data_IF_330091288575
#
_entry.id   IF_330091288575
#
_cell.length_a   1.000
_cell.length_b   1.000
_cell.length_c   1.000
_cell.angle_alpha   90.00
_cell.angle_beta   90.00
_cell.angle_gamma   90.00
#
_symmetry.space_group_name_H-M   'P 1'
#
loop_
_entity.id
_entity.type
_entity.pdbx_description
1 polymer ?
#
# COMPACT_ATOMS: atom_id res chain seq x y z
N UNK A 1 -13.68 -35.50 -7.50
CA UNK A 1 -12.93 -34.02 -7.39
C UNK A 1 -13.17 -33.32 -6.16
N UNK A 2 -12.47 -32.69 -5.52
CA UNK A 2 -12.71 -31.85 -4.53
C UNK A 2 -12.28 -30.67 -4.90
N UNK A 3 -12.87 -30.02 -4.49
CA UNK A 3 -12.79 -28.27 -4.56
C UNK A 3 -12.75 -27.39 -3.54
N UNK A 4 -11.78 -26.63 -3.03
CA UNK A 4 -11.05 -25.86 -2.02
C UNK A 4 -11.08 -24.72 -2.49
N UNK A 5 -11.21 -24.26 -1.84
CA UNK A 5 -11.24 -22.33 -1.57
C UNK A 5 -12.73 -21.79 -0.98
N UNK A 6 -12.29 -20.33 -0.81
CA UNK A 6 -13.62 -19.42 -0.11
C UNK A 6 -14.05 -18.66 -1.39
N UNK A 7 -15.46 -18.68 -1.30
CA UNK A 7 -16.59 -17.41 -2.65
C UNK A 7 -17.52 -17.91 -2.71
N UNK A 8 -18.12 -17.31 -2.46
CA UNK A 8 -19.63 -16.88 -3.02
C UNK A 8 -20.52 -17.58 -3.84
N UNK A 9 -19.67 -18.24 -4.50
CA UNK A 9 -20.27 -18.87 -5.67
C UNK A 9 -20.60 -20.39 -5.64
N UNK A 10 -20.51 -21.38 -4.72
CA UNK A 10 -20.90 -22.37 -4.41
C UNK A 10 -22.10 -22.68 -4.65
N UNK A 11 -22.97 -22.25 -4.60
CA UNK A 11 -24.22 -22.31 -5.19
C UNK A 11 -24.58 -22.36 -6.44
N UNK A 12 -24.27 -21.58 -7.21
CA UNK A 12 -24.24 -21.47 -8.49
C UNK A 12 -23.27 -22.74 -9.09
N UNK A 13 -21.87 -22.93 -8.96
CA UNK A 13 -21.94 -24.39 -9.50
C UNK A 13 -22.29 -25.84 -8.67
N UNK A 14 -23.09 -25.94 -7.56
CA UNK A 14 -23.75 -27.20 -7.32
C UNK A 14 -24.95 -27.22 -8.16
N UNK A 15 -25.33 -25.84 -8.47
CA UNK A 15 -26.82 -25.93 -9.39
C UNK A 15 -25.88 -26.61 -10.74
N UNK A 16 -25.32 -25.93 -11.33
CA UNK A 16 -24.22 -26.29 -12.77
C UNK A 16 -24.12 -28.12 -12.60
N UNK A 17 -23.21 -28.36 -11.67
CA UNK A 17 -22.94 -30.56 -11.51
C UNK A 17 -24.43 -30.64 -11.56
N UNK A 18 -25.00 -30.39 -10.99
CA UNK A 18 -26.76 -31.29 -10.98
C UNK A 18 -27.09 -30.92 -11.91
N UNK A 19 -27.12 -30.11 -12.42
CA UNK A 19 -27.65 -30.26 -14.34
C UNK A 19 -26.50 -30.84 -15.37
N UNK A 20 -25.22 -31.27 -14.95
CA UNK A 20 -24.21 -32.05 -15.67
C UNK A 20 -24.57 -33.51 -15.29
N UNK A 21 -25.53 -34.15 -14.10
CA UNK A 21 -25.41 -35.31 -13.60
C UNK A 21 -24.09 -35.39 -12.53
N UNK A 22 -22.88 -34.50 -12.48
CA UNK A 22 -21.95 -35.04 -11.75
C UNK A 22 -21.83 -34.57 -10.59
N UNK A 23 -22.74 -34.22 -9.88
CA UNK A 23 -22.94 -33.39 -8.15
C UNK A 23 -22.23 -34.40 -7.36
N UNK A 24 -22.76 -35.52 -6.91
CA UNK A 24 -22.41 -36.66 -6.59
C UNK A 24 -20.62 -36.90 -6.66
N UNK A 25 -20.03 -36.80 -8.00
CA UNK A 25 -18.65 -36.39 -7.55
C UNK A 25 -17.36 -35.72 -7.14
N UNK A 26 -18.20 -34.74 -6.79
CA UNK A 26 -17.48 -33.21 -6.65
C UNK A 26 -18.27 -33.06 -5.46
N UNK A 27 -16.86 -32.72 -4.46
CA UNK A 27 -16.88 -32.66 -2.68
C UNK A 27 -16.19 -30.77 -2.66
N UNK A 28 -17.45 -30.01 -2.06
CA UNK A 28 -17.28 -28.83 -1.81
C UNK A 28 -16.06 -28.62 -0.68
N UNK A 29 -15.23 -28.03 0.00
CA UNK A 29 -14.74 -28.39 0.94
C UNK A 29 -14.44 -27.14 1.43
N UNK A 30 -14.84 -25.76 1.18
CA UNK A 30 -14.93 -24.61 1.43
C UNK A 30 -12.93 -23.66 1.85
N UNK A 31 -12.91 -23.24 2.12
CA UNK A 31 -11.90 -22.64 2.83
C UNK A 31 -11.09 -23.46 3.86
N UNK A 32 -10.14 -23.57 3.88
CA UNK A 32 -9.40 -24.48 4.52
C UNK A 32 -7.85 -24.24 4.64
N UNK A 33 -7.93 -24.30 6.52
CA UNK A 33 -5.51 -24.11 6.52
C UNK A 33 -4.76 -25.78 6.25
N UNK A 34 -5.56 -26.93 6.04
CA UNK A 34 -4.38 -27.91 6.01
C UNK A 34 -4.74 -28.08 4.43
N UNK A 35 -4.47 -27.23 3.90
CA UNK A 35 -3.65 -26.72 2.51
C UNK A 35 -2.78 -28.11 1.88
N UNK A 36 -1.52 -27.86 2.35
CA UNK A 36 0.04 -29.09 2.34
C UNK A 36 -1.15 -30.58 2.29
N UNK A 37 -1.73 -30.79 3.08
CA UNK A 37 -2.35 -32.03 3.45
C UNK A 37 -3.10 -32.74 2.21
N UNK A 38 -4.07 -31.60 1.47
CA UNK A 38 -5.08 -31.82 0.33
C UNK A 38 -3.89 -31.67 -0.71
N UNK A 39 -3.05 -31.37 -1.06
CA UNK A 39 -2.01 -31.26 -1.73
C UNK A 39 -1.64 -32.54 -1.98
N UNK A 40 -0.97 -33.02 -0.79
CA UNK A 40 -0.35 -34.32 -0.65
C UNK A 40 -1.22 -35.51 -1.00
N UNK A 41 -2.57 -35.57 -0.84
CA UNK A 41 -3.88 -36.35 -0.96
C UNK A 41 -4.19 -36.39 -2.50
N UNK A 42 -3.62 -35.28 -3.20
CA UNK A 42 -4.81 -34.86 -4.53
C UNK A 42 -3.81 -36.11 -5.52
N UNK A 43 -4.43 -36.41 -6.81
CA UNK A 43 -4.12 -36.92 -8.01
C UNK A 43 -2.99 -36.09 -8.50
N UNK A 44 -4.16 -35.05 -8.80
CA UNK A 44 -3.50 -34.05 -10.00
C UNK A 44 -4.43 -32.52 -9.20
N UNK A 45 -3.68 -31.82 -9.62
CA UNK A 45 -4.25 -30.56 -9.54
C UNK A 45 -4.56 -29.82 -10.81
N UNK A 46 -5.81 -29.02 -11.01
CA UNK A 46 -6.43 -28.53 -12.68
C UNK A 46 -6.55 -27.11 -12.08
N UNK A 47 -5.26 -26.44 -12.80
CA UNK A 47 -5.85 -24.85 -12.47
C UNK A 47 -6.29 -24.12 -14.05
N UNK A 48 -7.03 -24.12 -14.69
CA UNK A 48 -7.52 -23.79 -15.77
C UNK A 48 -8.00 -22.01 -15.71
N UNK A 49 -6.70 -21.41 -15.47
CA UNK A 49 -7.40 -19.64 -15.13
C UNK A 49 -7.28 -19.18 -16.34
N UNK A 50 -8.39 -18.47 -16.15
CA UNK A 50 -8.29 -17.26 -17.55
C UNK A 50 -7.25 -15.80 -16.97
N UNK A 51 -6.99 -15.88 -16.46
CA UNK A 51 -6.32 -14.40 -15.47
C UNK A 51 -6.37 -14.55 -14.02
N UNK A 52 -4.73 -15.15 -14.02
CA UNK A 52 -4.35 -15.72 -12.60
C UNK A 52 -2.72 -14.84 -12.50
N UNK A 53 -2.84 -13.60 -11.49
CA UNK A 53 -1.13 -12.93 -11.55
C UNK A 53 -0.48 -13.77 -11.00
N UNK A 54 -0.25 -14.70 -10.08
CA UNK A 54 0.93 -15.47 -9.44
C UNK A 54 0.58 -16.98 -9.29
N UNK A 55 -0.72 -17.77 -8.88
CA UNK A 55 -1.23 -18.97 -8.75
C UNK A 55 0.23 -19.81 -7.71
N UNK A 56 0.24 -19.13 -6.51
CA UNK A 56 1.15 -19.95 -5.64
C UNK A 56 1.14 -21.26 -5.08
N UNK A 57 -0.20 -21.69 -5.43
CA UNK A 57 -0.64 -22.74 -5.17
C UNK A 57 -0.31 -23.60 -6.28
N UNK A 58 0.48 -23.60 -7.27
CA UNK A 58 0.48 -24.46 -8.32
C UNK A 58 2.33 -24.70 -8.25
N UNK A 59 2.88 -23.75 -7.43
CA UNK A 59 4.29 -23.72 -6.84
C UNK A 59 4.22 -24.74 -5.62
N UNK A 60 3.32 -24.32 -4.66
CA UNK A 60 3.09 -25.38 -3.35
C UNK A 60 2.93 -27.23 -3.95
N UNK A 61 1.93 -27.43 -5.19
CA UNK A 61 1.28 -28.47 -5.46
C UNK A 61 2.89 -28.99 -5.90
N UNK A 62 3.48 -28.65 -7.28
CA UNK A 62 4.78 -29.30 -7.55
C UNK A 62 5.42 -29.72 -6.41
N UNK A 63 5.68 -28.69 -5.41
CA UNK A 63 6.73 -29.04 -4.31
C UNK A 63 5.95 -30.26 -3.57
N UNK A 64 4.84 -30.13 -3.16
CA UNK A 64 4.50 -31.78 -2.56
C UNK A 64 4.39 -32.73 -3.55
N UNK A 65 4.52 -32.81 -4.70
CA UNK A 65 5.28 -33.77 -5.67
C UNK A 65 3.10 -34.00 -6.36
N UNK A 66 2.58 -33.13 -6.29
CA UNK A 66 0.95 -32.87 -6.76
C UNK A 66 1.80 -32.63 -8.55
N UNK A 67 1.41 -33.19 -9.65
CA UNK A 67 1.09 -32.98 -10.98
C UNK A 67 0.05 -31.94 -11.14
N UNK A 68 0.58 -31.15 -12.03
CA UNK A 68 -0.41 -29.58 -12.24
C UNK A 68 -0.75 -29.81 -14.13
N UNK A 69 -1.74 -29.86 -14.18
CA UNK A 69 -2.63 -29.04 -15.52
C UNK A 69 -2.97 -27.77 -14.80
N UNK A 70 -2.32 -26.56 -15.58
CA UNK A 70 -2.37 -25.11 -15.66
C UNK A 70 -2.49 -24.41 -16.96
N UNK A 71 -2.91 -23.61 -17.05
CA UNK A 71 -2.92 -22.22 -18.34
C UNK A 71 -1.56 -21.44 -18.04
N UNK A 72 -0.86 -20.98 -19.02
CA UNK A 72 0.28 -20.40 -19.48
C UNK A 72 0.02 -18.87 -18.96
N UNK A 73 -1.40 -18.17 -19.08
CA UNK A 73 -1.44 -16.98 -18.05
C UNK A 73 -1.33 -16.85 -16.34
N UNK A 74 -1.08 -18.16 -15.92
CA UNK A 74 -0.94 -18.30 -14.74
C UNK A 74 0.79 -17.87 -14.44
N UNK A 75 0.87 -16.73 -13.37
CA UNK A 75 2.05 -16.50 -12.95
C UNK A 75 3.51 -17.12 -12.88
N UNK A 76 3.20 -18.40 -12.09
CA UNK A 76 3.70 -19.56 -11.88
C UNK A 76 4.18 -20.70 -13.10
N UNK A 77 3.34 -20.75 -13.51
CA UNK A 77 3.14 -21.75 -15.04
C UNK A 77 4.26 -22.38 -15.44
N UNK A 78 5.64 -21.24 -16.17
CA UNK A 78 6.70 -21.79 -16.21
C UNK A 78 7.48 -22.68 -15.25
N UNK A 79 6.79 -23.01 -14.21
CA UNK A 79 7.55 -23.80 -13.19
C UNK A 79 7.23 -25.18 -13.02
N UNK A 80 5.96 -25.23 -14.21
CA UNK A 80 5.87 -26.59 -14.01
C UNK A 80 6.37 -26.99 -15.52
N UNK A 81 6.60 -26.22 -16.41
CA UNK A 81 7.18 -26.56 -17.49
C UNK A 81 8.87 -27.05 -17.32
N UNK A 82 9.33 -26.32 -16.32
CA UNK A 82 9.95 -26.13 -15.96
C UNK A 82 11.19 -27.46 -15.06
N UNK A 83 10.07 -27.82 -14.28
CA UNK A 83 10.07 -28.83 -13.28
C UNK A 83 9.49 -30.23 -14.09
N UNK A 84 9.31 -30.21 -15.37
CA UNK A 84 8.63 -31.18 -15.45
C UNK A 84 7.35 -31.95 -15.23
N UNK A 85 6.28 -30.97 -14.27
CA UNK A 85 5.86 -31.76 -13.14
C UNK A 85 4.07 -31.41 -13.50
N UNK A 86 3.81 -31.68 -15.33
CA UNK A 86 2.47 -31.35 -15.53
C UNK A 86 2.36 -30.92 -17.10
N UNK A 87 1.67 -30.79 -16.99
CA UNK A 87 1.27 -29.46 -18.76
C UNK A 87 1.01 -28.29 -18.70
N UNK A 88 0.86 -27.52 -19.37
CA UNK A 88 0.54 -25.74 -19.26
C UNK A 88 -0.03 -25.70 -20.39
N UNK A 89 -1.22 -24.91 -20.53
CA UNK A 89 -2.05 -24.99 -21.99
C UNK A 89 -2.16 -23.40 -22.52
N UNK A 90 -1.88 -23.27 -23.35
CA UNK A 90 -1.75 -21.89 -24.21
C UNK A 90 -2.96 -21.22 -23.77
N UNK A 91 -3.03 -19.68 -23.52
CA UNK A 91 -4.32 -18.95 -23.29
C UNK A 91 -4.73 -18.33 -24.45
N UNK A 92 -5.83 -17.79 -24.87
CA UNK A 92 -7.04 -18.61 -24.86
C UNK A 92 -6.83 -20.37 -24.96
N UNK A 93 -7.39 -21.20 -23.82
CA UNK A 93 -7.11 -22.22 -23.92
C UNK A 93 -8.80 -22.91 -24.46
N UNK A 94 -8.88 -24.28 -25.77
CA UNK A 94 -10.48 -24.67 -26.12
C UNK A 94 -10.81 -25.55 -24.36
N UNK A 95 -11.65 -26.04 -24.60
CA UNK A 95 -12.45 -26.49 -23.46
C UNK A 95 -11.64 -27.86 -23.88
N UNK A 96 -12.20 -27.95 -24.72
CA UNK A 96 -11.81 -29.37 -25.58
C UNK A 96 -10.53 -30.21 -25.45
N UNK A 97 -9.69 -29.07 -25.02
CA UNK A 97 -7.69 -29.40 -25.30
C UNK A 97 -7.76 -29.54 -24.05
N UNK A 98 -8.44 -28.68 -23.02
CA UNK A 98 -8.22 -29.11 -21.84
C UNK A 98 -8.44 -30.33 -21.20
N UNK A 99 -10.26 -30.88 -21.80
CA UNK A 99 -10.59 -32.31 -21.74
C UNK A 99 -9.42 -33.29 -21.79
N UNK A 100 -9.18 -33.26 -23.07
CA UNK A 100 -8.26 -34.52 -23.80
C UNK A 100 -6.99 -34.08 -22.64
N UNK A 101 -6.41 -33.33 -22.33
CA UNK A 101 -5.10 -32.84 -21.43
C UNK A 101 -5.41 -33.60 -20.43
N UNK A 102 -6.36 -33.44 -19.33
CA UNK A 102 -6.72 -33.82 -18.50
C UNK A 102 -6.71 -35.57 -18.34
N UNK A 103 -7.50 -35.90 -19.46
CA UNK A 103 -7.95 -37.40 -19.54
C UNK A 103 -6.50 -37.91 -19.75
N UNK A 104 -5.20 -37.56 -20.67
CA UNK A 104 -4.21 -37.95 -20.79
C UNK A 104 -3.47 -38.14 -19.43
N UNK A 105 -3.67 -36.89 -18.97
CA UNK A 105 -2.82 -36.91 -17.32
C UNK A 105 -3.42 -37.95 -16.45
N UNK A 106 -4.77 -37.98 -16.17
CA UNK A 106 -5.25 -38.70 -15.13
C UNK A 106 -4.32 -40.40 -15.60
N UNK A 107 -4.91 -40.54 -16.77
CA UNK A 107 -4.25 -42.17 -17.31
C UNK A 107 -3.14 -42.52 -17.72
N UNK A 108 -2.17 -41.36 -17.72
CA UNK A 108 -0.87 -41.39 -18.34
C UNK A 108 0.08 -42.27 -17.02
N UNK A 109 1.18 -42.99 -17.28
CA UNK A 109 1.66 -43.76 -16.61
C UNK A 109 3.39 -42.71 -15.82
N UNK A 110 3.33 -41.63 -16.60
CA UNK A 110 3.97 -40.59 -16.61
C UNK A 110 3.35 -39.66 -15.33
N UNK A 111 2.29 -39.88 -14.49
CA UNK A 111 2.14 -39.60 -13.75
C UNK A 111 3.12 -39.45 -11.96
N UNK A 112 3.73 -40.74 -11.64
CA UNK A 112 4.78 -40.59 -11.09
C UNK A 112 5.90 -40.07 -11.20
N UNK A 113 6.53 -40.41 -12.18
CA UNK A 113 7.28 -39.33 -12.97
C UNK A 113 7.44 -37.51 -12.35
N UNK A 114 5.86 -37.00 -13.14
CA UNK A 114 5.78 -35.85 -13.23
C UNK A 114 5.75 -35.52 -11.21
N UNK A 115 5.15 -36.02 -10.66
CA UNK A 115 5.37 -36.24 -9.06
C UNK A 115 6.86 -36.06 -9.10
N UNK A 116 7.79 -36.62 -8.85
CA UNK A 116 8.89 -36.95 -8.34
C UNK A 116 9.65 -35.43 -9.05
N UNK A 117 9.65 -35.19 -10.13
CA UNK A 117 10.27 -33.98 -10.83
C UNK A 117 10.05 -32.54 -10.02
N UNK A 118 8.74 -33.11 -9.92
CA UNK A 118 7.95 -31.74 -8.62
C UNK A 118 9.16 -31.73 -7.20
N UNK A 119 8.85 -33.04 -6.96
CA UNK A 119 9.62 -33.17 -5.66
C UNK A 119 10.79 -32.89 -5.98
N UNK A 120 11.95 -32.91 -7.20
CA UNK A 120 13.49 -32.79 -7.04
C UNK A 120 12.95 -31.57 -7.43
N UNK A 121 12.16 -30.74 -7.99
CA UNK A 121 12.19 -28.88 -8.17
C UNK A 121 12.59 -28.33 -6.96
N UNK A 122 11.61 -28.89 -5.99
CA UNK A 122 11.31 -28.14 -4.97
C UNK A 122 12.71 -28.36 -3.39
N UNK A 123 13.69 -28.87 -4.03
CA UNK A 123 14.84 -29.05 -3.16
C UNK A 123 15.55 -27.96 -2.77
N UNK A 124 16.66 -27.43 -2.05
CA UNK A 124 16.38 -26.12 -0.71
C UNK A 124 16.80 -25.09 -1.73
N UNK A 125 16.91 -24.69 -3.09
CA UNK A 125 17.22 -23.42 -3.53
C UNK A 125 15.45 -22.91 -3.91
N UNK A 126 14.71 -23.42 -3.84
CA UNK A 126 13.43 -22.85 -4.56
C UNK A 126 12.99 -22.11 -2.90
N UNK A 127 13.69 -22.78 -1.60
CA UNK A 127 13.38 -22.02 -0.15
C UNK A 127 14.33 -21.15 -0.12
N UNK A 128 15.40 -21.08 -0.58
CA UNK A 128 16.59 -19.74 -0.82
C UNK A 128 15.99 -18.92 -1.83
N UNK A 129 15.04 -18.80 -2.29
CA UNK A 129 14.30 -17.49 -2.76
C UNK A 129 14.19 -16.19 -2.36
N UNK A 130 13.77 -16.36 -0.55
CA UNK A 130 14.31 -14.55 -0.32
C UNK A 130 15.56 -14.45 0.06
N UNK A 131 16.69 -15.33 0.22
CA UNK A 131 17.83 -15.44 0.48
C UNK A 131 18.54 -14.59 -1.36
N UNK A 132 18.53 -15.61 -2.07
CA UNK A 132 18.79 -15.01 -3.31
C UNK A 132 17.87 -14.23 -4.42
N UNK A 133 16.64 -13.62 -3.59
CA UNK A 133 16.30 -12.78 -4.28
C UNK A 133 17.39 -11.20 -3.10
N UNK A 134 17.29 -11.60 -1.94
CA UNK A 134 18.51 -10.47 -1.56
C UNK A 134 20.08 -10.33 -1.75
N UNK A 135 20.17 -11.64 -2.34
CA UNK A 135 21.52 -12.01 -3.14
C UNK A 135 21.62 -11.00 -4.44
N UNK A 136 20.60 -11.51 -5.18
CA UNK A 136 20.06 -10.60 -6.60
C UNK A 136 20.03 -9.19 -6.48
N UNK A 137 19.38 -8.92 -5.21
CA UNK A 137 19.15 -7.36 -5.18
C UNK A 137 20.24 -6.72 -4.69
N UNK A 138 20.86 -7.05 -3.50
CA UNK A 138 22.57 -6.78 -3.48
C UNK A 138 23.61 -6.62 -5.02
N UNK A 139 23.61 -7.71 -4.98
CA UNK A 139 24.19 -7.78 -6.93
C UNK A 139 23.89 -6.33 -7.80
N UNK A 140 22.80 -6.30 -7.95
CA UNK A 140 21.74 -5.26 -8.92
C UNK A 140 22.16 -4.01 -7.94
N UNK A 141 22.25 -3.53 -6.48
CA UNK A 141 22.80 -2.73 -6.12
C UNK A 141 23.78 -2.22 -6.34
N UNK A 142 25.10 -3.56 -6.19
CA UNK A 142 26.61 -3.32 -6.77
C UNK A 142 26.44 -2.79 -7.90
N UNK A 143 26.25 -3.38 -8.92
CA UNK A 143 26.12 -3.01 -10.19
C UNK A 143 25.30 -1.36 -10.97
N UNK A 144 24.72 -0.70 -9.52
CA UNK A 144 24.57 0.53 -9.38
C UNK A 144 25.41 1.21 -8.65
N UNK A 145 26.76 1.05 -7.92
CA UNK A 145 28.01 1.27 -7.62
C UNK A 145 28.56 1.10 -8.00
N UNK A 146 28.95 1.51 -9.27
CA UNK A 146 30.50 1.60 -10.02
C UNK A 146 30.89 3.24 -9.45
N UNK A 147 31.43 3.64 -8.70
CA UNK A 147 32.36 4.32 -7.94
C UNK A 147 32.56 4.41 -6.87
N UNK A 148 33.74 3.94 -6.44
CA UNK A 148 34.28 3.97 -5.42
C UNK A 148 34.70 2.51 -4.65
N UNK A 149 36.14 2.85 -4.23
CA UNK A 149 37.65 1.78 -3.76
C UNK A 149 36.98 1.88 -2.63
N UNK A 150 37.40 0.19 -2.51
CA UNK A 150 37.01 -0.93 -1.94
C UNK A 150 38.00 -0.54 -0.54
N UNK A 151 37.88 -0.31 0.58
CA UNK A 151 38.49 -0.34 1.98
C UNK A 151 38.06 -1.17 2.60
N UNK A 152 39.01 -2.48 3.14
CA UNK A 152 38.30 -3.48 4.38
C UNK A 152 37.51 -2.91 5.56
N UNK A 153 36.91 -3.50 6.61
CA UNK A 153 36.17 -3.46 7.25
C UNK A 153 36.16 -3.06 8.89
N UNK A 154 35.80 -2.29 9.22
CA UNK A 154 36.17 -1.54 10.83
C UNK A 154 33.97 -0.57 10.98
N UNK A 155 33.75 -1.04 12.48
CA UNK A 155 32.87 0.01 13.01
C UNK A 155 31.44 0.08 11.96
N UNK A 156 30.13 0.10 12.38
CA UNK A 156 29.43 -0.27 12.60
C UNK A 156 28.86 0.91 11.16
N UNK A 157 28.86 1.04 10.10
CA UNK A 157 28.23 2.13 9.10
C UNK A 157 27.08 2.70 9.46
N UNK A 158 27.04 3.58 9.91
CA UNK A 158 25.73 4.92 10.45
C UNK A 158 25.76 5.79 9.47
N UNK A 159 24.44 5.46 8.56
CA UNK A 159 24.21 6.62 7.29
C UNK A 159 23.16 7.74 7.95
N UNK A 160 24.13 8.83 8.19
CA UNK A 160 23.41 10.23 8.31
C UNK A 160 23.40 11.22 7.29
N UNK A 161 22.24 12.32 7.59
CA UNK A 161 22.23 13.01 6.96
C UNK A 161 21.86 14.30 8.10
N UNK A 162 22.83 15.32 7.61
CA UNK A 162 22.34 16.75 8.37
C UNK A 162 22.66 18.02 6.86
N UNK A 163 21.12 18.67 7.08
CA UNK A 163 21.31 19.35 6.10
C UNK A 163 21.96 20.84 6.92
N UNK A 164 22.92 21.38 5.92
CA UNK A 164 24.20 22.35 6.82
C UNK A 164 23.67 23.49 7.49
N UNK A 165 22.58 24.47 7.25
CA UNK A 165 21.89 24.86 8.59
C UNK A 165 21.64 24.23 10.34
N UNK A 166 21.03 23.05 9.92
CA UNK A 166 20.99 22.60 10.77
C UNK A 166 22.57 21.85 11.82
N UNK A 167 23.22 21.30 11.06
CA UNK A 167 24.26 21.04 11.25
C UNK A 167 25.25 21.87 11.65
N UNK A 168 25.25 23.09 11.44
CA UNK A 168 25.69 24.40 12.23
C UNK A 168 25.61 24.86 13.21
N UNK A 169 24.15 25.06 13.30
CA UNK A 169 23.28 25.02 14.76
C UNK A 169 23.58 24.48 15.69
N UNK A 170 23.23 22.61 15.28
CA UNK A 170 23.18 21.48 16.38
C UNK A 170 25.27 21.81 17.04
N UNK A 171 26.33 22.20 16.13
CA UNK A 171 27.95 21.90 16.33
C UNK A 171 28.42 20.80 16.78
N UNK A 172 28.94 20.60 17.93
CA UNK A 172 29.12 19.23 18.35
C UNK A 172 27.98 18.37 18.54
N UNK A 173 26.34 18.45 19.23
CA UNK A 173 25.72 17.69 19.79
C UNK A 173 24.88 17.40 17.72
N UNK A 174 25.10 17.14 16.81
CA UNK A 174 24.80 17.03 15.23
C UNK A 174 25.48 15.14 15.20
N UNK A 175 25.20 14.34 16.36
CA UNK A 175 26.11 13.13 16.94
C UNK A 175 24.56 12.50 16.99
N UNK A 176 24.34 11.40 16.06
CA UNK A 176 23.16 10.23 16.27
C UNK A 176 22.20 10.00 18.12
N UNK A 177 23.01 9.82 19.07
CA UNK A 177 22.98 9.65 20.10
C UNK A 177 22.27 10.86 20.64
N UNK A 178 22.68 11.88 20.09
CA UNK A 178 22.33 13.35 21.04
C UNK A 178 20.96 12.88 20.49
N UNK A 179 20.63 13.36 18.83
CA UNK A 179 19.34 13.47 18.40
C UNK A 179 18.13 12.40 18.59
N UNK A 180 18.58 11.40 19.12
CA UNK A 180 17.43 10.22 19.62
C UNK A 180 17.33 10.44 20.59
N UNK A 181 18.27 11.28 21.72
CA UNK A 181 17.53 11.84 23.00
C UNK A 181 17.35 13.27 23.33
N UNK A 182 16.89 13.71 22.04
CA UNK A 182 16.45 15.30 22.08
C UNK A 182 14.92 15.23 22.63
N UNK A 183 14.94 16.02 23.80
CA UNK A 183 13.57 16.54 24.49
C UNK A 183 12.87 17.84 24.04
N UNK A 184 11.74 17.90 24.23
CA UNK A 184 10.89 18.96 23.39
C UNK A 184 9.99 18.46 24.16
N UNK A 185 8.98 19.45 22.99
CA UNK A 185 6.95 18.78 23.22
C UNK A 185 6.34 17.29 22.81
N UNK A 186 5.97 17.07 23.57
CA UNK A 186 6.00 15.63 23.09
C UNK A 186 4.61 15.48 22.78
N UNK A 187 4.59 15.19 21.17
CA UNK A 187 3.17 15.08 20.47
C UNK A 187 2.90 14.40 20.15
N UNK A 188 3.49 12.76 20.02
CA UNK A 188 2.81 11.84 20.58
C UNK A 188 3.64 10.27 20.37
N UNK A 189 3.44 9.63 21.78
CA UNK A 189 4.21 8.64 21.70
C UNK A 189 2.93 7.39 22.23
N UNK A 190 2.99 6.22 20.64
CA UNK A 190 2.04 5.30 21.18
C UNK A 190 2.58 4.20 21.94
N UNK A 191 2.09 3.87 23.17
CA UNK A 191 2.67 3.04 24.25
C UNK A 191 3.15 1.70 22.87
N UNK A 192 3.54 0.89 23.61
CA UNK A 192 4.15 -0.08 22.84
C UNK A 192 5.26 -0.21 21.76
N UNK A 193 5.14 0.89 20.41
CA UNK A 193 4.90 0.47 19.43
C UNK A 193 6.68 1.51 19.89
N UNK A 194 7.78 2.03 20.26
CA UNK A 194 8.78 2.50 19.95
C UNK A 194 9.20 3.85 19.27
N UNK A 195 7.93 4.47 18.95
CA UNK A 195 7.94 5.35 18.16
C UNK A 195 7.92 6.74 18.65
N UNK A 196 8.46 8.16 18.72
CA UNK A 196 8.71 9.08 19.67
C UNK A 196 8.54 10.68 18.58
N UNK A 197 7.45 10.84 18.80
CA UNK A 197 7.39 12.38 18.26
C UNK A 197 8.04 13.75 18.76
N UNK A 198 8.41 14.12 18.91
CA UNK A 198 8.95 15.15 19.68
C UNK A 198 9.27 16.68 18.77
N UNK A 199 8.64 18.48 19.28
CA UNK A 199 8.86 19.24 18.82
C UNK A 199 9.93 20.45 19.48
N UNK A 200 10.97 20.65 18.54
CA UNK A 200 11.90 21.68 19.13
C UNK A 200 12.13 22.77 18.50
N UNK A 201 12.79 23.58 19.10
CA UNK A 201 13.30 24.84 18.61
C UNK A 201 14.76 24.89 18.63
N UNK A 202 15.33 25.55 17.54
CA UNK A 202 16.67 25.84 17.08
C UNK A 202 17.14 26.83 16.43
N UNK A 203 17.72 27.72 16.72
CA UNK A 203 18.45 29.29 16.04
C UNK A 203 16.77 29.78 15.11
N UNK A 204 15.99 30.28 15.58
CA UNK A 204 14.59 31.01 15.78
C UNK A 204 13.58 29.89 14.80
N UNK A 205 14.04 28.77 14.46
CA UNK A 205 13.48 27.71 13.33
C UNK A 205 12.86 26.30 14.15
N UNK A 206 11.61 25.97 13.93
CA UNK A 206 10.76 25.20 14.70
C UNK A 206 11.33 23.74 13.62
N UNK A 207 11.25 22.44 14.43
CA UNK A 207 11.36 21.03 13.70
C UNK A 207 11.02 19.67 14.84
N UNK A 208 10.47 19.33 13.89
CA UNK A 208 9.66 17.89 14.32
C UNK A 208 11.05 16.54 14.36
N UNK A 209 11.22 15.53 15.11
CA UNK A 209 11.85 14.81 15.24
C UNK A 209 11.12 13.95 15.63
N UNK A 210 11.20 12.74 14.59
CA UNK A 210 10.53 11.25 14.74
C UNK A 210 11.59 10.34 15.20
N UNK A 211 11.49 9.52 16.00
CA UNK A 211 12.29 8.51 16.93
C UNK A 211 12.17 7.24 16.40
N UNK A 212 12.78 6.13 16.16
CA UNK A 212 12.33 4.69 16.21
C UNK A 212 13.12 3.80 17.09
N UNK A 213 12.48 3.64 18.48
CA UNK A 213 13.55 2.55 18.70
C UNK A 213 13.23 0.97 18.75
N UNK A 214 13.82 0.13 17.79
CA UNK A 214 13.39 -1.14 17.57
C UNK A 214 12.11 -1.62 17.91
N UNK A 215 11.26 -1.94 16.85
CA UNK A 215 9.71 -2.63 18.19
C UNK A 215 9.75 -4.02 18.29
N UNK A 216 11.21 -4.51 18.53
CA UNK A 216 11.08 -6.28 18.79
C UNK A 216 10.48 -7.31 18.41
N UNK A 217 10.57 -8.18 18.49
CA UNK A 217 10.37 -9.44 16.86
C UNK A 217 8.73 -9.44 17.59
N UNK A 218 8.11 -9.69 18.57
CA UNK A 218 7.40 -10.27 19.28
C UNK A 218 6.17 -8.66 18.29
N UNK A 219 6.27 -7.81 18.42
CA UNK A 219 5.19 -6.82 17.85
C UNK A 219 5.17 -6.88 15.95
N UNK A 220 6.41 -7.34 15.67
CA UNK A 220 6.35 -7.21 14.12
C UNK A 220 6.24 -9.11 13.58
N UNK A 221 6.03 -10.32 14.85
CA UNK A 221 5.01 -10.99 14.19
C UNK A 221 3.72 -10.94 14.41
N UNK A 222 3.40 -9.86 15.96
CA UNK A 222 1.72 -9.84 15.79
C UNK A 222 1.20 -9.11 14.55
N UNK A 223 2.00 -7.43 14.15
CA UNK A 223 1.59 -7.41 12.76
C UNK A 223 1.26 -7.96 11.37
N UNK A 224 2.38 -9.18 11.36
CA UNK A 224 2.48 -10.02 10.42
C UNK A 224 1.45 -10.96 10.08
N UNK A 225 0.82 -11.65 11.86
CA UNK A 225 -0.50 -12.21 11.81
C UNK A 225 -1.85 -11.21 11.44
N UNK A 226 -1.55 -10.23 11.50
CA UNK A 226 -2.67 -9.51 11.23
C UNK A 226 -2.38 -8.91 9.67
N UNK A 227 -1.45 -9.71 8.85
CA UNK A 227 -1.17 -8.80 7.08
C UNK A 227 -0.59 -7.63 7.19
N UNK A 228 -0.43 -6.87 8.08
CA UNK A 228 0.20 -5.31 8.09
C UNK A 228 1.78 -5.45 8.35
N UNK A 229 2.29 -5.17 7.45
CA UNK A 229 3.97 -4.73 7.57
C UNK A 229 3.98 -3.45 8.46
N UNK A 230 4.76 -4.17 9.95
CA UNK A 230 5.42 -3.05 10.61
C UNK A 230 6.52 -1.78 10.37
N UNK A 231 5.98 -0.52 10.62
CA UNK A 231 6.88 0.36 10.52
C UNK A 231 8.23 0.30 10.90
N UNK A 232 9.07 -0.25 10.01
CA UNK A 232 10.47 -0.95 10.72
C UNK A 232 11.41 0.49 10.77
N UNK A 233 11.14 1.80 10.40
CA UNK A 233 11.68 2.95 11.01
C UNK A 233 11.62 4.03 10.23
N UNK A 234 12.48 5.06 10.15
CA UNK A 234 12.26 6.43 9.29
C UNK A 234 12.42 6.28 8.08
N UNK A 235 12.81 5.24 7.18
CA UNK A 235 13.26 5.51 5.94
C UNK A 235 12.13 5.43 4.89
N UNK A 236 10.57 4.71 5.30
CA UNK A 236 9.81 4.71 4.55
C UNK A 236 9.56 6.24 4.35
N UNK A 237 9.84 7.20 5.63
CA UNK A 237 9.34 8.49 5.56
C UNK A 237 10.13 9.81 4.40
N UNK A 238 11.57 9.23 5.17
CA UNK A 238 12.65 9.76 3.79
C UNK A 238 12.41 9.43 2.64
N UNK A 239 12.26 8.01 1.63
CA UNK A 239 11.71 8.10 0.98
C UNK A 239 10.95 8.39 -0.15
N UNK A 240 9.55 8.56 1.26
CA UNK A 240 8.00 9.01 0.82
C UNK A 240 8.33 10.55 0.33
N UNK A 241 9.48 11.58 1.01
CA UNK A 241 9.29 12.49 1.40
C UNK A 241 10.17 13.33 -0.17
N UNK A 242 11.26 12.38 -0.49
CA UNK A 242 12.03 12.80 -1.65
C UNK A 242 11.30 12.06 -2.48
N UNK A 243 9.93 11.40 -2.74
CA UNK A 243 9.40 11.28 -4.12
C UNK A 243 8.47 12.05 -4.30
N UNK A 244 8.07 12.19 -3.42
CA UNK A 244 7.21 13.94 -3.84
C UNK A 244 7.73 14.72 -4.16
N UNK A 245 9.17 15.35 -3.69
CA UNK A 245 9.62 16.24 -4.25
C UNK A 245 9.88 16.31 -5.60
N UNK A 246 10.12 15.14 -5.93
CA UNK A 246 10.71 14.76 -7.57
C UNK A 246 9.16 14.94 -8.38
N UNK A 247 8.24 14.83 -7.77
CA UNK A 247 6.88 14.76 -8.18
C UNK A 247 6.25 16.87 -8.31
N UNK A 248 7.10 17.25 -7.87
CA UNK A 248 6.71 18.56 -7.43
C UNK A 248 5.59 18.68 -6.28
N UNK A 249 5.03 17.82 -5.59
CA UNK A 249 4.14 17.86 -4.66
C UNK A 249 4.83 18.18 -3.13
N UNK A 250 4.47 19.25 -2.45
CA UNK A 250 4.98 20.02 -2.03
C UNK A 250 4.60 18.86 -0.51
N UNK A 251 5.20 18.64 0.61
CA UNK A 251 5.84 17.47 1.11
C UNK A 251 6.92 18.53 2.26
N UNK A 252 6.52 17.53 3.41
CA UNK A 252 7.90 18.21 4.26
C UNK A 252 9.44 18.14 3.92
N UNK A 253 10.22 19.36 4.62
CA UNK A 253 11.36 19.03 4.00
C UNK A 253 12.22 18.49 4.86
N UNK A 254 13.02 17.53 4.77
CA UNK A 254 13.98 16.93 5.66
C UNK A 254 15.25 17.57 5.82
N UNK A 255 15.59 18.05 7.82
CA UNK A 255 16.67 18.53 8.31
C UNK A 255 18.09 17.73 8.51
N UNK A 256 17.47 16.69 9.06
CA UNK A 256 17.84 15.72 9.18
C UNK A 256 17.72 14.10 8.81
N UNK A 257 18.44 13.28 9.07
CA UNK A 257 18.24 11.58 9.06
C UNK A 257 19.33 10.66 9.55
N UNK A 258 19.02 9.32 10.14
CA UNK A 258 19.95 8.89 10.55
C UNK A 258 19.49 7.34 10.66
N UNK A 259 20.15 6.63 10.48
CA UNK A 259 20.11 5.17 10.95
C UNK A 259 20.77 4.32 11.44
N UNK A 260 20.95 3.40 12.17
CA UNK A 260 21.38 2.97 12.78
C UNK A 260 21.94 1.55 11.56
N UNK A 261 22.91 1.13 10.79
CA UNK A 261 23.53 0.20 10.29
C UNK A 261 23.66 -0.98 10.89
N UNK A 262 23.40 -2.72 9.92
CA UNK A 262 23.26 -3.85 10.22
C UNK A 262 22.29 -4.72 9.63
N UNK A 263 23.03 -5.52 8.88
CA UNK A 263 21.49 -5.79 7.80
C UNK A 263 21.08 -6.99 8.72
N UNK A 264 21.45 -7.41 9.70
CA UNK A 264 20.49 -8.79 10.33
C UNK A 264 19.67 -8.62 11.58
N UNK A 265 19.32 -6.79 11.70
CA UNK A 265 18.83 -6.27 13.35
C UNK A 265 17.66 -5.45 13.18
N UNK A 266 17.14 -6.18 12.12
CA UNK A 266 16.29 -4.84 11.56
C UNK A 266 15.12 -4.80 12.96
N UNK A 267 14.73 -5.55 13.66
CA UNK A 267 14.04 -5.22 15.28
C UNK A 267 14.53 -4.34 16.18
N UNK A 268 15.61 -4.36 16.27
CA UNK A 268 16.37 -3.35 17.02
C UNK A 268 17.23 -1.78 16.33
N UNK A 269 16.93 -2.21 15.08
CA UNK A 269 17.00 -0.90 14.56
C UNK A 269 16.74 0.40 14.89
N UNK A 270 17.33 1.31 15.33
CA UNK A 270 17.26 2.86 15.75
C UNK A 270 17.50 3.75 14.50
N UNK A 271 16.48 4.68 14.24
CA UNK A 271 16.31 5.50 13.17
C UNK A 271 15.56 7.19 13.81
N UNK A 272 16.05 7.97 13.08
CA UNK A 272 15.38 9.17 13.42
C UNK A 272 15.41 10.05 12.06
N UNK A 273 14.28 10.75 12.12
CA UNK A 273 14.36 11.66 10.84
C UNK A 273 13.67 13.18 11.74
N UNK A 274 14.26 14.19 11.06
CA UNK A 274 14.41 15.56 11.57
C UNK A 274 13.70 16.15 10.13
N UNK A 275 12.32 16.49 10.44
CA UNK A 275 11.88 17.51 9.55
C UNK A 275 11.37 19.41 9.72
N UNK A 276 11.25 19.93 8.78
CA UNK A 276 10.79 21.49 9.41
C UNK A 276 9.42 21.54 9.88
N UNK A 277 9.08 22.51 10.45
CA UNK A 277 7.58 22.82 10.70
C UNK A 277 6.92 23.23 9.17
N UNK A 278 5.55 22.82 9.05
CA UNK A 278 5.25 23.71 8.47
C UNK A 278 4.53 25.08 9.16
N UNK A 279 5.16 25.81 9.11
CA UNK A 279 4.60 27.11 10.03
C UNK A 279 3.18 27.75 9.22
N UNK A 280 2.14 27.87 9.92
CA UNK A 280 0.78 28.99 9.56
C UNK A 280 -0.07 27.56 9.07
N UNK A 281 0.08 26.49 9.09
CA UNK A 281 -0.56 25.39 8.31
C UNK A 281 -1.82 24.54 9.34
N UNK A 282 -2.75 24.46 8.84
CA UNK A 282 -3.78 23.87 9.35
C UNK A 282 -4.13 22.27 8.48
N UNK A 283 -4.50 21.41 9.14
CA UNK A 283 -4.54 20.17 8.54
C UNK A 283 -6.17 20.63 7.30
N UNK A 284 -7.06 19.82 6.52
CA UNK A 284 -7.48 20.03 6.05
C UNK A 284 -9.46 19.77 6.22
N UNK A 285 -8.67 18.72 7.49
CA UNK A 285 -10.19 18.04 8.25
C UNK A 285 -10.14 19.69 9.11
N UNK A 286 -9.57 20.04 9.46
CA UNK A 286 -9.49 21.22 10.62
C UNK A 286 -9.85 22.70 9.64
N UNK A 287 -9.74 23.17 8.70
CA UNK A 287 -9.94 23.94 7.73
C UNK A 287 -11.22 23.54 7.21
N UNK A 288 -11.88 22.43 6.69
CA UNK A 288 -13.24 22.20 6.32
C UNK A 288 -14.05 21.96 7.79
N UNK A 289 -13.89 22.09 8.89
CA UNK A 289 -14.69 21.49 10.07
C UNK A 289 -16.07 22.14 9.55
N UNK A 290 -15.83 23.30 9.45
CA UNK A 290 -17.04 24.60 9.49
C UNK A 290 -17.96 23.97 8.42
N UNK A 291 -17.17 23.47 7.22
CA UNK A 291 -17.92 23.76 5.57
C UNK A 291 -19.64 23.21 5.77
N UNK A 292 -19.93 22.36 6.92
CA UNK A 292 -21.07 21.35 6.90
C UNK A 292 -22.63 22.45 7.48
N UNK A 293 -21.81 23.52 8.30
CA UNK A 293 -22.80 24.57 8.65
C UNK A 293 -22.59 25.67 8.53
N UNK A 294 -21.11 26.43 7.53
CA UNK A 294 -21.17 27.00 6.77
C UNK A 294 -20.69 26.43 5.39
N UNK A 295 -21.32 26.63 4.59
CA UNK A 295 -20.67 26.25 3.21
C UNK A 295 -20.03 27.47 2.46
N UNK A 296 -19.01 27.46 2.21
CA UNK A 296 -18.40 27.98 1.06
C UNK A 296 -19.39 28.98 0.32
N UNK A 297 -20.00 30.48 0.64
CA UNK A 297 -20.64 30.68 -0.61
C UNK A 297 -20.51 31.74 -1.26
N UNK A 298 -19.97 32.76 -1.04
CA UNK A 298 -19.05 33.64 -2.12
C UNK A 298 -18.38 33.01 -3.43
N UNK A 299 -18.25 33.73 -4.16
CA UNK A 299 -18.00 33.21 -5.45
C UNK A 299 -16.23 33.12 -5.02
N UNK A 300 -15.49 33.89 -4.57
CA UNK A 300 -14.03 33.53 -3.86
C UNK A 300 -13.95 32.35 -2.73
N UNK A 301 -14.82 32.17 -2.24
CA UNK A 301 -14.74 30.88 -1.45
C UNK A 301 -15.40 29.56 -2.20
N UNK A 302 -16.29 29.69 -2.94
CA UNK A 302 -16.42 28.53 -3.99
C UNK A 302 -15.01 28.38 -5.12
N UNK A 303 -14.73 29.47 -6.04
CA UNK A 303 -13.72 29.14 -6.37
C UNK A 303 -12.63 28.59 -5.50
N UNK A 304 -12.35 29.08 -4.53
CA UNK A 304 -11.46 28.23 -3.62
C UNK A 304 -11.25 26.70 -3.04
N UNK A 305 -12.81 26.37 -2.58
CA UNK A 305 -13.16 24.76 -2.47
C UNK A 305 -12.86 24.23 -3.59
N UNK A 306 -13.11 24.92 -4.73
CA UNK A 306 -13.09 24.46 -6.10
C UNK A 306 -11.51 23.73 -6.62
N UNK A 307 -10.59 24.78 -6.40
CA UNK A 307 -9.37 24.49 -6.27
C UNK A 307 -8.71 23.46 -5.50
N UNK A 308 -8.99 23.51 -4.10
CA UNK A 308 -8.65 22.66 -2.69
C UNK A 308 -8.88 21.22 -3.48
N UNK A 309 -10.15 21.21 -4.27
CA UNK A 309 -10.34 19.80 -4.84
C UNK A 309 -9.64 18.95 -5.55
N UNK A 310 -9.38 20.18 -6.85
CA UNK A 310 -8.59 20.01 -7.92
C UNK A 310 -6.92 19.32 -7.29
N UNK A 311 -6.69 20.60 -5.94
CA UNK A 311 -5.20 19.66 -5.52
C UNK A 311 -5.08 18.58 -5.03
N UNK A 312 -6.22 18.18 -4.43
CA UNK A 312 -6.01 16.95 -3.31
C UNK A 312 -6.04 16.06 -4.59
N UNK A 313 -7.10 16.13 -5.81
CA UNK A 313 -7.48 15.01 -6.95
C UNK A 313 -5.60 15.56 -7.86
N UNK A 314 -4.91 16.16 -7.54
CA UNK A 314 -4.14 16.11 -8.50
C UNK A 314 -2.73 15.62 -8.11
N UNK A 315 -2.37 15.81 -6.84
CA UNK A 315 -1.46 14.57 -6.23
C UNK A 315 -2.02 13.60 -5.59
N UNK A 316 -3.49 13.41 -5.79
CA UNK A 316 -3.99 11.33 -5.72
C UNK A 316 -3.17 10.88 -6.71
N UNK A 317 -3.32 11.39 -8.02
CA UNK A 317 -3.26 11.15 -9.28
C UNK A 317 -1.86 10.98 -9.42
N UNK A 318 -0.88 12.13 -9.27
CA UNK A 318 0.40 12.29 -9.08
C UNK A 318 0.93 11.12 -8.65
N UNK A 319 0.93 10.85 -7.37
CA UNK A 319 1.26 9.65 -6.64
C UNK A 319 1.22 8.71 -6.78
N UNK A 320 -0.57 7.89 -7.11
CA UNK A 320 -0.49 6.64 -7.90
C UNK A 320 -0.05 6.80 -9.39
N UNK A 321 0.21 7.63 -9.76
CA UNK A 321 0.78 7.51 -11.73
C UNK A 321 2.62 6.88 -11.47
N UNK A 322 2.96 7.83 -10.30
CA UNK A 322 4.25 7.43 -10.09
C UNK A 322 4.56 6.38 -9.43
N UNK A 323 3.65 5.26 -9.14
CA UNK A 323 3.74 3.91 -8.54
C UNK A 323 3.81 4.00 -6.94
N UNK A 324 3.69 5.19 -6.15
CA UNK A 324 3.10 5.77 -4.86
C UNK A 324 2.02 5.09 -4.48
N UNK A 325 1.78 5.14 -3.24
CA UNK A 325 0.40 4.62 -2.11
C UNK A 325 0.78 5.62 -0.64
N UNK A 326 -0.12 6.13 -0.08
CA UNK A 326 -0.19 6.71 0.76
C UNK A 326 -0.38 5.55 2.08
N UNK A 327 -0.90 4.84 2.15
CA UNK A 327 -1.71 3.96 2.93
C UNK A 327 -2.63 4.29 4.00
N UNK A 328 -2.32 6.02 4.38
CA UNK A 328 -3.21 6.60 5.47
C UNK A 328 -3.63 8.21 4.89
N UNK A 329 -4.62 7.87 3.66
CA UNK A 329 -4.45 8.84 2.94
C UNK A 329 -6.18 9.66 3.06
N UNK A 330 -5.70 10.28 4.41
CA UNK A 330 -6.75 11.31 4.93
C UNK A 330 -7.27 12.92 4.79
N UNK A 331 -8.00 13.56 4.72
CA UNK A 331 -8.12 14.92 4.71
C UNK A 331 -6.96 15.57 5.98
N UNK A 332 -6.95 15.32 6.90
CA UNK A 332 -6.19 15.18 8.22
C UNK A 332 -4.14 14.88 8.07
N UNK A 333 -4.36 14.10 6.77
CA UNK A 333 -2.78 14.39 6.32
C UNK A 333 -2.31 15.47 5.40
N UNK A 334 -3.18 16.45 5.04
CA UNK A 334 -3.12 17.74 4.08
C UNK A 334 -2.77 18.67 4.75
N UNK A 335 -1.73 18.82 5.01
CA UNK A 335 -1.42 20.53 5.48
C UNK A 335 -1.86 22.06 4.86
N UNK A 336 -2.43 22.85 4.73
CA UNK A 336 -2.70 23.66 4.03
C UNK A 336 -2.56 24.80 4.66
N UNK A 337 -1.20 25.83 4.17
CA UNK A 337 -0.65 27.16 4.38
C UNK A 337 -1.49 27.86 3.81
N UNK A 338 -2.44 28.60 4.00
CA UNK A 338 -3.57 29.90 3.53
C UNK A 338 -2.79 31.26 3.32
N UNK A 339 -3.22 31.39 1.97
CA UNK A 339 -2.51 32.39 1.49
C UNK A 339 -3.71 33.61 0.98
N UNK A 340 -3.27 35.02 1.31
CA UNK A 340 -4.47 36.12 1.28
C UNK A 340 -4.06 37.15 0.47
N UNK A 341 -4.82 37.37 -0.43
CA UNK A 341 -4.75 38.85 -1.21
C UNK A 341 -5.87 39.53 -1.27
N UNK A 342 -5.44 41.08 -1.06
CA UNK A 342 -6.36 42.12 -0.29
C UNK A 342 -7.20 41.62 0.54
N UNK A 343 -6.83 40.83 1.74
CA UNK A 343 -7.65 40.16 2.93
C UNK A 343 -8.11 38.96 2.64
N UNK A 344 -8.90 38.84 1.28
CA UNK A 344 -9.31 37.20 0.48
C UNK A 344 -8.63 36.05 0.48
N UNK A 345 -9.31 34.94 1.03
CA UNK A 345 -8.23 33.66 0.72
C UNK A 345 -8.11 33.37 -1.01
N UNK A 346 -6.51 33.49 -1.55
CA UNK A 346 -6.30 32.76 -2.45
C UNK A 346 -6.02 31.71 -2.78
N UNK A 347 -6.02 31.26 -4.03
CA UNK A 347 -5.97 29.93 -4.54
C UNK A 347 -4.28 30.10 -5.06
N UNK A 348 -3.74 30.80 -5.50
CA UNK A 348 -2.23 31.52 -6.09
C UNK A 348 -1.48 31.50 -4.67
N UNK A 349 -1.50 32.40 -3.58
CA UNK A 349 -1.14 32.22 -2.42
C UNK A 349 -0.80 31.21 -1.67
N UNK A 350 -1.91 30.19 -1.56
CA UNK A 350 -1.97 29.08 -0.96
C UNK A 350 -1.27 27.92 -1.05
N UNK A 351 -0.55 27.31 -0.34
CA UNK A 351 0.12 25.95 -0.73
C UNK A 351 -0.37 25.03 0.49
N UNK A 352 -0.25 23.85 -0.12
CA UNK A 352 -0.64 22.60 0.01
C UNK A 352 0.22 21.57 0.24
N UNK A 353 0.91 20.92 1.08
CA UNK A 353 1.21 19.56 1.46
C UNK A 353 0.87 18.68 1.78
N UNK A 354 1.30 17.53 1.68
CA UNK A 354 1.04 16.45 1.95
C UNK A 354 2.18 15.92 3.30
N UNK A 355 1.72 15.12 4.49
CA UNK A 355 2.46 14.89 5.67
C UNK A 355 2.27 13.40 6.10
N UNK A 356 2.83 12.83 6.77
CA UNK A 356 2.76 11.51 7.26
C UNK A 356 3.09 10.57 6.91
N UNK A 357 4.15 10.54 6.03
CA UNK A 357 4.37 9.34 4.86
C UNK A 357 5.01 7.99 5.55
N UNK A 358 5.06 7.85 6.23
CA UNK A 358 6.12 6.76 7.55
C UNK A 358 5.45 5.49 7.19
N UNK A 359 3.81 5.27 5.94
CA UNK A 359 3.74 4.20 5.63
C UNK A 359 3.53 4.15 4.14
N UNK A 360 4.05 4.71 3.62
CA UNK A 360 3.86 5.47 2.31
C UNK A 360 5.00 4.28 1.41
N UNK A 361 4.47 2.97 0.38
CA UNK A 361 4.90 2.27 -0.16
C UNK A 361 5.16 2.88 -1.78
N UNK A 362 6.57 2.61 -2.05
CA UNK A 362 6.92 3.19 -3.13
C UNK A 362 6.76 1.72 -4.09
N UNK A 363 6.22 1.55 -5.56
CA UNK A 363 6.53 0.21 -6.58
C UNK A 363 6.73 1.06 -8.10
N UNK A 364 7.07 0.39 -8.96
CA UNK A 364 6.55 0.69 -10.11
C UNK A 364 5.88 1.05 -10.84
N UNK A 365 4.85 0.23 -10.45
CA UNK A 365 3.44 0.98 -10.29
C UNK A 365 2.33 0.66 -9.19
N UNK A 366 1.48 1.61 -8.79
CA UNK A 366 0.69 1.40 -7.72
C UNK A 366 -0.30 0.56 -8.07
N UNK A 367 -0.89 -0.60 -7.50
CA UNK A 367 -2.13 -1.97 -7.74
C UNK A 367 -2.76 -0.96 -7.33
N UNK A 368 -4.25 -1.24 -8.27
CA UNK A 368 -5.55 -0.65 -8.20
C UNK A 368 -6.16 -1.03 -6.68
N UNK A 369 -5.90 -1.98 -6.00
CA UNK A 369 -6.60 -2.22 -4.76
C UNK A 369 -5.73 -0.86 -3.96
N UNK A 370 -4.87 -0.55 -4.00
CA UNK A 370 -3.91 0.41 -2.89
C UNK A 370 -4.46 2.07 -3.26
N UNK A 371 -4.84 2.06 -4.73
CA UNK A 371 -5.64 3.01 -5.12
C UNK A 371 -6.84 3.15 -4.96
N UNK A 372 -7.42 2.24 -4.78
CA UNK A 372 -9.19 1.99 -4.12
C UNK A 372 -8.69 2.39 -2.80
N UNK A 373 -8.33 2.38 -1.82
CA UNK A 373 -7.48 2.14 -0.28
C UNK A 373 -7.26 3.59 -0.04
N UNK A 374 -6.58 4.40 -0.58
CA UNK A 374 -6.57 5.80 -0.43
C UNK A 374 -7.20 6.39 -1.36
N UNK A 375 -7.83 6.97 -1.88
CA UNK A 375 -9.23 7.42 -2.12
C UNK A 375 -10.48 6.79 -1.51
N UNK A 376 -10.62 5.59 -0.90
CA UNK A 376 -11.59 5.24 0.35
C UNK A 376 -11.46 6.14 1.29
N UNK A 377 -10.15 5.89 1.71
CA UNK A 377 -9.47 6.88 3.40
C UNK A 377 -9.84 8.23 2.86
N UNK A 378 -9.64 8.81 1.90
CA UNK A 378 -9.75 10.13 1.63
C UNK A 378 -11.49 10.80 1.45
N UNK A 379 -11.88 9.65 1.09
CA UNK A 379 -13.90 9.90 0.33
C UNK A 379 -14.15 9.62 2.16
N UNK A 380 -13.71 9.32 3.24
CA UNK A 380 -14.60 8.41 4.59
C UNK A 380 -14.04 9.96 4.94
N UNK A 381 -12.74 10.41 5.10
CA UNK A 381 -12.88 11.27 6.21
C UNK A 381 -13.69 12.54 5.01
N UNK A 382 -13.69 13.39 3.84
CA UNK A 382 -14.33 13.58 3.63
C UNK A 382 -15.80 13.69 3.51
N UNK A 383 -16.82 12.77 4.58
CA UNK A 383 -18.28 12.15 4.72
C UNK A 383 -19.31 13.62 5.04
N UNK A 384 -18.19 14.39 5.95
CA UNK A 384 -18.67 15.33 6.67
C UNK A 384 -18.88 16.61 6.78
N UNK A 385 -17.80 16.96 6.00
CA UNK A 385 -17.65 18.25 5.19
C UNK A 385 -18.81 18.84 4.64
N UNK A 386 -19.73 18.36 4.47
CA UNK A 386 -20.59 18.89 3.33
C UNK A 386 -20.43 19.04 1.52
N UNK A 387 -19.47 17.93 1.27
CA UNK A 387 -18.79 17.97 -0.03
C UNK A 387 -20.30 17.88 -1.29
N UNK A 388 -21.10 18.23 -2.35
CA UNK A 388 -21.57 17.92 -3.24
C UNK A 388 -21.46 16.68 -3.93
N UNK A 389 -22.48 16.10 -4.25
CA UNK A 389 -22.23 15.64 -6.07
C UNK A 389 -21.38 16.12 -7.09
N UNK A 390 -21.40 17.88 -7.06
CA UNK A 390 -20.71 18.19 -8.12
C UNK A 390 -19.04 18.27 -7.79
N UNK A 391 -18.65 18.49 -6.58
CA UNK A 391 -17.65 18.38 -6.16
C UNK A 391 -16.82 17.02 -6.02
N UNK A 392 -17.56 16.08 -5.71
CA UNK A 392 -17.45 14.71 -6.15
C UNK A 392 -16.82 14.69 -7.71
N UNK A 393 -17.89 14.93 -8.62
CA UNK A 393 -17.55 14.81 -10.17
C UNK A 393 -16.19 15.36 -10.39
N UNK A 394 -16.10 16.70 -9.91
CA UNK A 394 -14.85 17.56 -9.89
C UNK A 394 -13.58 17.06 -9.51
N UNK A 395 -13.23 16.25 -8.53
CA UNK A 395 -12.80 15.61 -8.22
C UNK A 395 -12.04 14.17 -9.13
N UNK A 396 -13.06 13.29 -9.27
CA UNK A 396 -13.21 11.93 -10.11
C UNK A 396 -12.73 12.75 -11.38
N UNK A 397 -12.94 13.51 -12.65
CA UNK A 397 -12.78 14.52 -13.29
C UNK A 397 -11.33 14.80 -13.43
N UNK A 398 -10.68 15.23 -12.55
CA UNK A 398 -9.25 16.16 -12.41
C UNK A 398 -8.56 14.66 -12.09
N UNK A 399 -8.82 13.70 -11.48
CA UNK A 399 -7.87 12.45 -10.75
C UNK A 399 -7.80 11.59 -12.35
N UNK A 400 -8.78 11.26 -13.56
CA UNK A 400 -8.88 10.82 -14.31
C UNK A 400 -8.58 11.63 -15.44
N UNK A 401 -8.07 12.59 -15.92
CA UNK A 401 -7.64 13.79 -16.21
C UNK A 401 -7.32 13.56 -17.81
N UNK A 402 -7.39 12.36 -18.69
CA UNK A 402 -7.47 12.03 -19.60
C UNK A 402 -8.62 11.68 -20.18
N UNK A 403 -9.51 11.63 -19.57
CA UNK A 403 -10.98 10.81 -20.03
C UNK A 403 -12.48 11.60 -19.70
N UNK A 404 -13.33 11.91 -20.24
CA UNK A 404 -14.24 12.32 -19.98
C UNK A 404 -15.06 11.78 -18.23
N UNK A 405 -16.12 13.04 -17.62
CA UNK A 405 -16.18 12.27 -16.75
C UNK A 405 -17.60 11.13 -16.98
N UNK A 406 -18.03 11.46 -18.38
CA UNK A 406 -18.86 10.01 -18.34
C UNK A 406 -18.52 8.72 -18.77
N UNK A 407 -17.31 9.06 -19.14
CA UNK A 407 -15.90 7.81 -19.26
C UNK A 407 -15.59 7.44 -17.76
N UNK A 408 -15.63 8.18 -16.80
CA UNK A 408 -14.98 8.04 -15.69
C UNK A 408 -15.81 7.66 -14.69
N UNK A 409 -16.91 7.74 -15.16
CA UNK A 409 -18.20 7.14 -14.27
C UNK A 409 -18.50 5.69 -14.88
N UNK A 410 -18.26 5.69 -15.73
CA UNK A 410 -18.75 4.98 -17.06
C UNK A 410 -20.13 4.45 -17.08
N UNK A 411 -20.61 5.71 -17.57
CA UNK A 411 -22.05 6.18 -18.08
C UNK A 411 -22.29 6.30 -19.43
N UNK A 412 -20.85 6.10 -20.47
CA UNK A 412 -21.12 5.90 -21.61
C UNK A 412 -21.92 5.56 -22.35
N UNK A 413 -22.77 5.74 -23.28
CA UNK A 413 -23.58 4.58 -23.82
C UNK A 413 -22.94 3.27 -24.47
N UNK A 414 -23.64 1.96 -24.11
CA UNK A 414 -22.96 0.70 -24.41
C UNK A 414 -21.85 0.46 -23.63
N UNK A 415 -21.57 1.28 -22.25
CA UNK A 415 -20.50 1.09 -21.31
C UNK A 415 -19.79 -0.09 -21.06
N UNK A 416 -21.15 -1.06 -21.58
CA UNK A 416 -20.30 -2.69 -21.25
C UNK A 416 -19.81 -3.36 -22.34
N UNK A 417 -19.67 -2.97 -23.38
CA UNK A 417 -18.90 -2.83 -24.57
C UNK A 417 -17.24 -1.73 -24.29
N UNK A 418 -17.36 -1.14 -23.55
CA UNK A 418 -16.04 -0.70 -23.03
C UNK A 418 -15.46 -0.89 -21.88
N UNK A 419 -14.29 -2.18 -21.96
CA UNK A 419 -13.96 -2.52 -20.96
C UNK A 419 -13.06 -1.75 -19.72
N UNK A 420 -12.59 -0.46 -20.26
CA UNK A 420 -12.30 0.61 -19.91
C UNK A 420 -13.20 1.12 -18.68
N UNK A 421 -14.83 1.28 -18.93
CA UNK A 421 -15.67 2.13 -18.50
C UNK A 421 -16.01 1.64 -17.41
N UNK A 422 -15.80 0.04 -17.90
CA UNK A 422 -16.33 -0.77 -16.62
C UNK A 422 -15.35 -0.92 -15.68
N UNK A 423 -13.85 -1.01 -16.00
CA UNK A 423 -13.00 -0.80 -15.20
C UNK A 423 -13.29 0.37 -14.23
N UNK A 424 -13.70 1.79 -14.82
CA UNK A 424 -13.82 3.09 -13.53
C UNK A 424 -14.88 3.12 -12.89
N UNK A 425 -15.94 1.91 -13.40
CA UNK A 425 -17.28 2.32 -12.31
C UNK A 425 -17.19 1.28 -11.47
N UNK A 426 -16.30 0.02 -11.50
CA UNK A 426 -15.80 -1.15 -10.34
C UNK A 426 -14.94 -0.35 -9.43
N UNK A 427 -13.94 0.51 -9.90
CA UNK A 427 -13.31 1.22 -9.17
C UNK A 427 -14.03 2.18 -8.07
N UNK A 428 -15.04 3.13 -8.73
CA UNK A 428 -15.36 3.96 -7.97
C UNK A 428 -16.50 3.30 -7.07
N UNK A 429 -17.33 2.18 -7.43
CA UNK A 429 -18.17 1.37 -6.32
C UNK A 429 -16.95 0.75 -5.61
N UNK A 430 -15.92 0.48 -5.77
CA UNK A 430 -15.10 -0.33 -4.82
C UNK A 430 -14.36 0.99 -3.86
N UNK A 431 -14.28 1.91 -3.97
CA UNK A 431 -14.03 3.38 -3.63
C UNK A 431 -15.36 3.68 -2.19
N UNK A 432 -16.47 3.40 -2.68
CA UNK A 432 -17.43 3.92 -1.80
C UNK A 432 -17.78 2.78 -1.33
N UNK A 433 -17.75 1.56 -1.22
CA UNK A 433 -17.94 0.69 -0.62
C UNK A 433 -17.12 0.26 0.40
N UNK A 434 -15.30 0.47 0.16
CA UNK A 434 -14.56 0.56 1.39
C UNK A 434 -14.77 2.05 2.38
N UNK A 435 -14.86 2.99 1.40
CA UNK A 435 -15.30 4.39 2.04
C UNK A 435 -16.60 3.74 3.32
N UNK A 436 -17.80 3.02 3.15
CA UNK A 436 -19.05 2.94 3.36
C UNK A 436 -18.29 2.23 4.94
N UNK A 437 -17.62 1.04 4.56
CA UNK A 437 -17.16 0.05 5.50
C UNK A 437 -16.07 0.34 6.61
N UNK A 438 -15.41 1.34 6.26
CA UNK A 438 -14.64 2.64 7.10
C UNK A 438 -15.67 3.20 8.21
N UNK A 439 -16.43 3.74 7.32
CA UNK A 439 -17.66 4.10 8.40
C UNK A 439 -18.50 3.14 9.05
N UNK A 440 -18.44 2.66 8.74
CA UNK A 440 -18.94 1.70 9.99
C UNK A 440 -18.71 0.84 10.58
N UNK A 441 -17.12 0.51 10.70
CA UNK A 441 -16.45 0.56 11.59
C UNK A 441 -16.06 1.28 12.51
N UNK A 442 -16.18 2.52 12.61
CA UNK A 442 -15.76 3.87 13.33
C UNK A 442 -17.30 4.15 14.52
N UNK A 443 -18.50 3.82 13.62
CA UNK A 443 -19.78 3.76 14.30
C UNK A 443 -19.66 2.70 15.32
N UNK A 444 -19.36 1.48 14.89
CA UNK A 444 -19.04 0.40 15.89
C UNK A 444 -18.16 0.68 17.33
N UNK A 445 -17.44 1.35 16.96
CA UNK A 445 -16.43 1.87 17.86
C UNK A 445 -16.82 2.35 19.32
N UNK A 446 -18.47 3.06 19.33
CA UNK A 446 -19.21 3.66 20.51
C UNK A 446 -18.67 5.44 20.63
N UNK A 447 -19.19 5.64 21.29
CA UNK A 447 -18.80 7.34 21.61
C UNK A 447 -17.78 7.46 22.86
N UNK A 448 -17.87 6.45 23.29
CA UNK A 448 -16.70 6.44 24.57
C UNK A 448 -14.87 6.21 23.38
N UNK A 449 -14.85 5.82 22.64
CA UNK A 449 -13.65 6.30 22.18
C UNK A 449 -13.08 7.58 21.23
N UNK A 450 -13.36 8.19 22.45
CA UNK A 450 -12.17 9.34 22.40
C UNK A 450 -10.89 9.05 22.88
N UNK A 451 -10.12 8.32 22.03
CA UNK A 451 -8.39 8.52 21.88
C UNK A 451 -8.42 7.21 20.88
N UNK A 452 -7.62 7.86 19.17
CA UNK A 452 -6.24 7.78 18.73
C UNK A 452 -6.69 6.55 17.55
N UNK A 453 -6.18 7.12 16.51
CA UNK A 453 -5.59 8.11 15.80
C UNK A 453 -5.84 8.72 14.80
N UNK A 454 -5.69 10.10 14.66
CA UNK A 454 -5.08 11.31 14.74
C UNK A 454 -5.04 11.96 15.68
N UNK A 455 -4.63 12.20 16.40
CA UNK A 455 -4.45 13.19 17.52
C UNK A 455 -4.65 14.82 17.77
N UNK A 456 -5.63 14.90 18.99
CA UNK A 456 -6.10 15.80 19.56
C UNK A 456 -4.61 16.54 20.10
N UNK A 457 -4.18 17.83 19.54
CA UNK A 457 -3.76 19.14 20.24
C UNK A 457 -3.12 20.10 19.74
N UNK A 458 -4.93 21.26 19.86
CA UNK A 458 -4.40 22.83 19.81
C UNK A 458 -5.40 23.14 21.03
N UNK A 459 -5.25 23.12 22.29
CA UNK A 459 -5.92 24.17 22.71
C UNK A 459 -6.20 25.76 22.34
N UNK A 460 -7.06 26.82 22.33
CA UNK A 460 -6.89 27.41 22.05
C UNK A 460 -7.10 28.66 22.52
N UNK A 461 -5.61 28.97 22.10
CA UNK A 461 -5.61 30.12 23.44
C UNK A 461 -6.66 31.19 23.63
N UNK A 462 -7.17 31.27 25.27
CA UNK A 462 -7.67 32.40 25.62
C UNK A 462 -6.61 33.25 25.69
N UNK A 463 -6.90 34.71 25.34
CA UNK A 463 -6.54 35.99 25.68
C UNK A 463 -6.22 36.69 27.02
N UNK A 464 -5.31 36.97 27.49
CA UNK A 464 -4.89 37.78 28.41
C UNK A 464 -3.33 38.24 27.83
#
# INVERSE_FOLDING_TARGET
>A
MAIVGEGDNRGRYARHARRLGVLNQISFLGGRGDIPQLLSAGDLLVHPAYDENTGTVLLEAITAGLPVLATDVCGYAAHIKKANAGRVLASPFEQSLLDQTLEQMLTSPEREKWAQNGLAYGRPELYRMPETAVDLIEEHCLTLRQDHSVAKPTLQQMDEYYRDDLKEALGNKAVFSSMMRTQGEAYREPEGTGRRTVRFSLANRHYFIKTHTGVGWKEILKNLIYFRLPVLGAMDEWHGIHHLQRLEIKTLSVAAYGTTGGMYNWARRRSFIVTDEIANSKSLEEFCREWKTHSPGSPGEIRFKRWLIEQVAVIARKMHNSGANHRDFYLGHFMLQPGYRSGQLSADASRLFVIDLHRMQLRRRTPTRWQVKDIAGLRFSSFFIGLTKRDRCRFIRTYWREITLRQSLGRTPNYWRDPQSLRNRLFWWRVESWAKKLQQAEERRGPDAQVGHAVQTAKPHAPH
#
